data_IF_373839622922
#
_entry.id   IF_373839622922
#
_cell.length_a   1.000
_cell.length_b   1.000
_cell.length_c   1.000
_cell.angle_alpha   90.00
_cell.angle_beta   90.00
_cell.angle_gamma   90.00
#
_symmetry.space_group_name_H-M   'P 1'
#
loop_
_entity.id
_entity.type
_entity.pdbx_description
1 polymer ?
#
# COMPACT_ATOMS: atom_id res chain seq x y z
N UNK A 1 -15.29 -3.36 18.54
CA UNK A 1 -13.90 -2.37 18.58
C UNK A 1 -13.03 -3.51 19.26
N UNK A 2 -12.06 -3.92 19.54
CA UNK A 2 -11.29 -4.90 20.44
C UNK A 2 -9.82 -3.52 20.94
N UNK A 3 -9.91 -3.21 22.39
CA UNK A 3 -8.68 -2.55 22.27
C UNK A 3 -8.07 -3.83 23.08
N UNK A 4 -6.58 -3.04 22.51
CA UNK A 4 -5.34 -3.84 23.06
C UNK A 4 -4.19 -3.04 23.88
N UNK A 5 -3.59 -2.97 24.88
CA UNK A 5 -2.79 -2.19 25.41
C UNK A 5 -1.56 -2.76 24.93
N UNK A 6 -0.69 -2.25 24.57
CA UNK A 6 0.69 -2.63 24.19
C UNK A 6 1.43 -1.78 24.57
N UNK A 7 1.79 -1.48 25.87
CA UNK A 7 2.52 -0.46 26.60
C UNK A 7 1.73 1.14 27.35
N UNK A 8 2.32 2.42 26.62
CA UNK A 8 1.56 3.55 26.25
C UNK A 8 0.63 3.89 25.66
N UNK A 9 1.04 3.37 24.31
CA UNK A 9 -0.09 3.97 23.38
C UNK A 9 -1.49 3.03 23.41
N UNK A 10 -2.91 3.43 22.65
CA UNK A 10 -3.94 2.68 22.82
C UNK A 10 -4.33 2.36 21.19
N UNK A 11 -3.59 1.24 21.24
CA UNK A 11 -4.35 0.49 19.55
C UNK A 11 -5.95 0.24 19.30
N UNK A 12 -6.43 0.87 18.84
CA UNK A 12 -7.75 0.54 17.91
C UNK A 12 -7.88 -0.49 16.79
N UNK A 13 -8.12 -1.57 16.85
CA UNK A 13 -8.27 -1.98 15.72
C UNK A 13 -9.78 -2.53 15.64
N UNK A 14 -10.05 -1.97 14.33
CA UNK A 14 -11.40 -2.40 13.30
C UNK A 14 -11.18 -3.41 12.43
N UNK A 15 -12.17 -4.55 12.72
CA UNK A 15 -12.63 -5.24 11.46
C UNK A 15 -13.46 -4.58 10.34
N UNK A 16 -13.30 -5.48 9.27
CA UNK A 16 -13.59 -4.79 8.58
C UNK A 16 -14.86 -6.22 7.80
N UNK A 17 -13.90 -6.90 7.35
CA UNK A 17 -14.68 -8.30 5.96
C UNK A 17 -13.23 -9.47 6.24
N UNK A 18 -13.69 -10.42 6.26
CA UNK A 18 -12.83 -11.80 5.88
C UNK A 18 -13.37 -12.04 4.38
N UNK A 19 -12.45 -12.15 3.78
CA UNK A 19 -12.77 -12.90 2.26
C UNK A 19 -11.58 -14.25 1.94
N UNK A 20 -12.32 -15.37 1.58
CA UNK A 20 -11.61 -16.28 1.06
C UNK A 20 -10.89 -16.82 0.04
N UNK A 21 -10.11 -17.31 -0.53
CA UNK A 21 -9.68 -17.28 -1.96
C UNK A 21 -10.09 -18.93 -2.53
N UNK A 22 -11.02 -19.08 -3.11
CA UNK A 22 -11.36 -20.68 -3.99
C UNK A 22 -9.71 -21.60 -4.76
N UNK A 23 -9.03 -20.50 -5.01
CA UNK A 23 -7.71 -20.80 -5.71
C UNK A 23 -6.13 -21.76 -4.44
N UNK A 24 -6.49 -20.62 -3.48
CA UNK A 24 -5.24 -20.90 -2.58
C UNK A 24 -6.01 -21.31 -1.15
N UNK A 25 -6.95 -21.86 -0.80
CA UNK A 25 -7.51 -22.07 0.38
C UNK A 25 -7.26 -20.96 1.51
N UNK A 26 -6.66 -19.97 1.30
CA UNK A 26 -5.98 -18.69 2.17
C UNK A 26 -7.32 -17.97 2.50
N UNK A 27 -7.63 -17.48 3.69
CA UNK A 27 -8.24 -16.38 4.01
C UNK A 27 -7.79 -15.43 3.99
N UNK A 28 -8.03 -14.01 4.02
CA UNK A 28 -7.60 -12.84 4.13
C UNK A 28 -8.68 -12.35 4.96
N UNK A 29 -8.46 -11.16 6.26
CA UNK A 29 -8.86 -10.63 6.89
C UNK A 29 -8.61 -9.01 6.91
N UNK A 30 -9.56 -8.36 6.30
CA UNK A 30 -9.27 -6.66 6.44
C UNK A 30 -9.27 -5.89 7.76
N UNK A 31 -8.66 -5.06 8.51
CA UNK A 31 -8.79 -4.30 9.22
C UNK A 31 -7.69 -3.00 9.45
N UNK A 32 -8.40 -2.06 10.11
CA UNK A 32 -7.83 -1.14 10.00
C UNK A 32 -7.29 -0.63 11.62
N UNK A 33 -5.94 -0.33 11.85
CA UNK A 33 -5.47 -0.12 13.01
C UNK A 33 -5.10 1.26 13.39
N UNK A 34 -5.50 2.11 14.60
CA UNK A 34 -5.59 3.53 14.75
C UNK A 34 -4.76 3.70 15.77
N UNK A 35 -3.66 4.55 15.60
CA UNK A 35 -2.99 4.59 17.05
C UNK A 35 -2.94 6.26 16.69
N UNK A 36 -2.20 7.34 18.07
CA UNK A 36 -1.65 8.26 17.74
C UNK A 36 -0.27 8.58 18.00
N UNK A 37 0.19 9.44 17.12
CA UNK A 37 1.89 9.06 17.43
C UNK A 37 2.04 10.98 18.33
N UNK A 38 2.69 10.44 19.23
CA UNK A 38 3.36 12.01 19.86
C UNK A 38 4.36 12.77 19.19
N UNK A 39 3.82 13.68 18.35
CA UNK A 39 4.72 14.22 17.76
C UNK A 39 5.40 15.08 18.20
N UNK A 40 6.22 14.99 19.23
CA UNK A 40 6.76 16.12 19.71
C UNK A 40 6.58 17.42 19.87
N UNK A 41 7.05 17.76 18.45
CA UNK A 41 7.10 19.44 18.05
C UNK A 41 6.89 19.54 16.35
N UNK A 42 5.84 20.25 16.37
CA UNK A 42 5.80 21.13 14.90
C UNK A 42 5.89 22.58 14.97
N UNK A 43 6.53 22.78 14.07
CA UNK A 43 7.30 24.43 14.16
C UNK A 43 6.34 25.13 13.11
N UNK A 44 5.43 26.03 13.83
CA UNK A 44 4.91 26.85 12.70
C UNK A 44 5.90 28.55 12.62
N UNK A 45 6.50 28.29 11.61
CA UNK A 45 7.03 29.14 10.96
C UNK A 45 6.83 30.84 11.22
N UNK A 46 5.26 30.85 11.70
CA UNK A 46 5.34 32.46 12.00
C UNK A 46 5.20 33.07 13.11
N UNK A 47 5.47 32.38 14.21
CA UNK A 47 5.61 32.39 15.71
C UNK A 47 6.72 31.50 16.63
N UNK A 48 7.43 30.95 15.92
CA UNK A 48 8.23 29.97 16.96
C UNK A 48 7.52 29.39 17.89
N UNK A 49 5.88 29.03 18.05
CA UNK A 49 5.58 28.39 18.93
C UNK A 49 5.88 26.99 18.31
N UNK A 50 6.22 25.92 19.40
CA UNK A 50 5.96 24.95 19.52
C UNK A 50 4.53 24.35 19.92
N UNK A 51 3.74 23.67 18.79
CA UNK A 51 3.12 22.66 19.36
C UNK A 51 3.02 21.40 18.93
N UNK A 52 2.42 20.45 20.48
CA UNK A 52 2.44 18.81 20.60
C UNK A 52 1.52 18.73 20.18
N UNK A 53 1.07 18.30 18.71
CA UNK A 53 0.13 17.68 17.90
C UNK A 53 0.31 16.29 18.09
N UNK A 54 -1.14 15.68 18.91
CA UNK A 54 -1.05 13.95 18.50
C UNK A 54 -1.29 14.02 16.95
N UNK A 55 -0.78 12.95 16.57
CA UNK A 55 -1.01 12.96 14.99
C UNK A 55 -2.16 11.29 14.99
N UNK A 56 -3.00 11.60 14.62
CA UNK A 56 -3.71 10.17 14.46
C UNK A 56 -3.52 9.55 13.03
N UNK A 57 -2.86 7.86 13.34
CA UNK A 57 -2.91 7.80 12.03
C UNK A 57 -3.56 6.14 11.85
N UNK A 58 -3.59 6.27 11.37
CA UNK A 58 -5.04 4.76 10.69
C UNK A 58 -3.97 3.66 9.29
N UNK A 59 -3.51 2.56 10.02
CA UNK A 59 -3.11 1.68 9.10
C UNK A 59 -4.37 0.40 8.43
N UNK A 60 -4.32 0.64 7.15
CA UNK A 60 -4.92 -0.84 6.68
C UNK A 60 -4.05 -2.10 6.82
N UNK A 61 -4.53 -3.15 7.21
CA UNK A 61 -3.74 -4.17 7.35
C UNK A 61 -5.13 -5.47 6.35
N UNK A 62 -4.35 -6.09 5.38
CA UNK A 62 -4.76 -7.54 5.05
C UNK A 62 -3.91 -8.53 5.57
N UNK A 63 -4.72 -9.15 6.75
CA UNK A 63 -3.85 -10.01 7.61
C UNK A 63 -4.00 -11.71 6.63
N UNK A 64 -3.38 -12.44 7.08
CA UNK A 64 -3.22 -13.89 6.99
C UNK A 64 -4.12 -14.60 7.64
N UNK A 65 -5.57 -15.01 7.25
CA UNK A 65 -6.61 -15.51 8.05
C UNK A 65 -6.62 -15.00 9.39
N UNK A 66 -6.92 -15.63 10.88
CA UNK A 66 -6.57 -15.63 12.24
C UNK A 66 -5.04 -15.46 12.61
N UNK A 67 -4.15 -15.37 11.90
CA UNK A 67 -2.66 -15.59 12.25
C UNK A 67 -2.47 -14.05 12.57
N UNK A 68 -1.26 -13.51 13.07
CA UNK A 68 -1.00 -12.09 13.38
C UNK A 68 -0.08 -11.70 12.66
N UNK A 69 0.29 -12.49 11.13
CA UNK A 69 1.31 -12.07 10.00
C UNK A 69 -0.04 -10.93 8.94
N UNK A 70 0.29 -9.41 9.15
CA UNK A 70 0.06 -9.04 7.68
C UNK A 70 0.40 -9.80 6.33
N UNK A 71 -0.12 -9.83 5.48
CA UNK A 71 0.24 -9.67 4.08
C UNK A 71 0.32 -8.51 3.10
N UNK A 72 -0.22 -7.58 3.76
CA UNK A 72 0.29 -6.31 3.16
C UNK A 72 -0.78 -5.59 4.22
N UNK A 73 0.31 -3.88 4.06
CA UNK A 73 -0.04 -2.79 5.12
C UNK A 73 -0.12 -1.65 4.41
N UNK A 74 -0.76 -0.56 4.08
CA UNK A 74 -0.64 0.85 3.93
C UNK A 74 -1.44 1.74 4.84
N UNK A 75 -1.01 2.96 4.90
CA UNK A 75 -1.90 4.01 5.34
C UNK A 75 -3.08 4.68 4.67
N UNK A 76 -4.08 5.27 5.80
CA UNK A 76 -4.66 5.62 5.18
C UNK A 76 -5.05 7.50 5.06
N UNK A 77 -5.38 8.19 4.53
CA UNK A 77 -5.00 9.48 4.31
C UNK A 77 -6.20 10.19 4.97
N UNK A 78 -5.71 10.35 5.92
CA UNK A 78 -6.51 11.12 7.47
C UNK A 78 -7.37 12.59 6.39
N UNK A 79 -8.59 12.40 6.72
CA UNK A 79 -9.16 13.71 6.55
C UNK A 79 -8.57 15.12 6.73
N UNK A 80 -8.59 16.27 7.17
CA UNK A 80 -8.29 17.22 7.85
C UNK A 80 -9.42 17.44 8.76
N UNK A 81 -10.90 17.41 8.80
CA UNK A 81 -12.00 17.66 9.22
C UNK A 81 -12.58 16.40 9.45
N UNK A 82 -12.90 15.61 10.52
CA UNK A 82 -13.76 14.92 10.64
C UNK A 82 -15.15 14.98 11.00
N UNK A 83 -16.22 14.94 10.45
CA UNK A 83 -17.35 14.87 10.43
C UNK A 83 -18.55 13.37 10.16
N UNK A 84 -19.60 14.15 10.73
CA UNK A 84 -20.39 12.45 10.93
C UNK A 84 -20.60 12.44 9.82
N UNK A 85 -20.23 12.83 8.34
CA UNK A 85 -20.24 12.02 7.10
C UNK A 85 -19.23 11.33 6.02
N UNK A 86 -17.83 11.55 6.88
CA UNK A 86 -16.73 11.21 6.45
C UNK A 86 -16.18 10.30 8.02
N UNK A 87 -16.68 9.90 8.55
CA UNK A 87 -16.17 8.98 10.02
C UNK A 87 -16.50 7.49 9.84
N UNK A 88 -16.54 7.06 8.62
CA UNK A 88 -16.54 5.89 8.06
C UNK A 88 -15.25 5.35 7.16
N UNK A 89 -14.35 5.42 8.21
CA UNK A 89 -13.09 5.00 7.92
C UNK A 89 -12.53 3.68 6.94
N UNK A 90 -13.63 2.88 6.34
CA UNK A 90 -13.64 1.64 5.54
C UNK A 90 -13.55 2.72 4.00
N UNK A 91 -14.17 3.77 3.78
CA UNK A 91 -14.36 4.43 2.57
C UNK A 91 -12.68 5.33 2.81
N UNK A 92 -12.07 6.07 3.89
CA UNK A 92 -10.76 6.44 3.63
C UNK A 92 -9.92 5.87 2.25
N UNK A 93 -9.41 7.05 1.72
CA UNK A 93 -8.57 6.73 0.95
C UNK A 93 -7.69 6.31 1.05
N UNK A 94 -6.52 5.56 0.32
CA UNK A 94 -4.88 5.05 0.57
C UNK A 94 -4.52 6.22 0.76
N UNK A 95 -3.32 6.47 1.19
CA UNK A 95 -1.94 7.48 0.92
C UNK A 95 -1.18 6.47 0.40
N UNK A 96 -1.13 6.59 -1.29
CA UNK A 96 -0.68 5.96 -1.59
C UNK A 96 1.26 6.25 -1.92
N UNK A 97 1.30 7.92 -1.47
CA UNK A 97 2.79 8.29 -1.44
C UNK A 97 3.67 7.45 -0.49
N UNK A 98 2.91 6.93 0.48
CA UNK A 98 3.87 6.15 1.82
C UNK A 98 3.67 4.68 1.31
N UNK A 99 4.79 4.20 2.10
CA UNK A 99 5.00 2.73 1.92
C UNK A 99 4.92 2.39 3.76
N UNK A 100 4.39 1.68 3.86
CA UNK A 100 4.01 1.08 5.66
C UNK A 100 5.43 0.06 5.92
N UNK A 101 5.72 -1.07 4.89
CA UNK A 101 6.46 -1.77 5.26
C UNK A 101 7.93 -1.67 4.82
N UNK A 102 9.06 -2.25 5.56
CA UNK A 102 10.15 -1.31 5.73
C UNK A 102 10.86 -2.18 4.57
N UNK A 103 10.24 -4.14 3.70
CA UNK A 103 10.69 -4.28 2.50
C UNK A 103 9.82 -3.69 1.14
N UNK A 104 8.86 -3.05 1.50
CA UNK A 104 8.41 -2.55 0.32
C UNK A 104 9.22 -0.74 -0.01
N UNK A 105 9.78 -0.39 1.00
CA UNK A 105 11.04 0.58 1.00
C UNK A 105 12.18 0.04 0.49
N UNK A 106 12.67 -0.64 0.58
CA UNK A 106 14.15 -1.37 0.68
C UNK A 106 13.49 -1.84 -1.18
N UNK A 107 12.93 -2.92 -1.27
CA UNK A 107 12.61 -3.17 -2.94
C UNK A 107 12.43 -1.71 -4.35
N UNK A 108 11.56 -0.72 -3.37
CA UNK A 108 11.62 0.28 -4.50
C UNK A 108 13.17 0.92 -4.66
N UNK A 109 13.49 1.72 -3.08
CA UNK A 109 15.22 2.11 -3.14
C UNK A 109 15.76 1.38 -4.03
N UNK A 110 16.31 0.04 -3.63
CA UNK A 110 17.17 -0.71 -4.31
C UNK A 110 16.96 -0.72 -6.41
N UNK A 111 15.90 -0.82 -6.88
CA UNK A 111 15.75 -0.29 -8.05
C UNK A 111 16.24 0.84 -8.55
N UNK A 112 16.32 2.21 -7.83
CA UNK A 112 16.74 3.38 -8.17
C UNK A 112 17.97 3.34 -8.05
N UNK A 113 18.79 3.11 -6.56
CA UNK A 113 20.06 3.36 -6.20
C UNK A 113 21.02 2.35 -7.17
N UNK A 114 20.38 1.11 -7.90
CA UNK A 114 20.94 -0.08 -8.37
C UNK A 114 21.07 0.14 -10.17
N UNK A 115 20.56 1.50 -10.14
CA UNK A 115 20.12 1.89 -11.77
C UNK A 115 18.97 0.81 -12.59
N UNK A 116 18.29 0.19 -11.55
CA UNK A 116 17.30 -0.67 -12.67
C UNK A 116 16.13 0.40 -13.06
N UNK A 117 15.66 1.73 -12.35
CA UNK A 117 15.22 2.25 -12.83
C UNK A 117 15.65 4.17 -12.73
N UNK A 118 15.93 4.71 -13.81
CA UNK A 118 16.11 6.09 -13.72
C UNK A 118 15.71 6.50 -13.09
N UNK A 119 15.77 7.78 -12.66
CA UNK A 119 14.74 9.30 -11.54
C UNK A 119 14.60 10.30 -12.67
N UNK A 120 15.17 10.07 -13.71
CA UNK A 120 15.23 11.15 -14.69
C UNK A 120 15.70 10.49 -16.17
N UNK A 121 14.44 10.22 -16.31
CA UNK A 121 14.18 9.31 -17.69
C UNK A 121 13.10 10.16 -18.68
N UNK A 122 13.20 10.48 -19.93
CA UNK A 122 11.67 10.77 -20.78
C UNK A 122 11.53 9.35 -21.56
N UNK A 123 12.37 8.68 -21.45
CA UNK A 123 11.41 7.34 -22.19
C UNK A 123 10.99 6.45 -21.10
N UNK A 124 9.93 5.72 -21.18
CA UNK A 124 9.00 5.06 -20.80
C UNK A 124 9.47 3.77 -20.28
N UNK A 125 9.39 3.67 -18.93
CA UNK A 125 10.49 2.22 -18.27
C UNK A 125 9.58 1.23 -18.44
N UNK A 126 10.07 -0.43 -18.04
CA UNK A 126 9.03 -1.30 -17.80
C UNK A 126 9.51 -1.83 -16.68
N UNK A 127 8.27 -2.25 -15.64
CA UNK A 127 8.50 -3.08 -14.27
C UNK A 127 7.60 -4.53 -14.69
N UNK A 128 8.43 -5.49 -14.62
CA UNK A 128 7.86 -6.39 -13.98
C UNK A 128 7.67 -7.05 -12.22
N UNK A 129 6.41 -6.95 -11.69
CA UNK A 129 6.89 -7.33 -10.64
C UNK A 129 5.81 -8.37 -10.38
N UNK A 130 6.19 -9.33 -9.63
CA UNK A 130 5.59 -11.16 -9.51
C UNK A 130 4.89 -10.72 -7.77
N UNK A 131 3.54 -10.86 -7.60
CA UNK A 131 2.93 -10.80 -6.62
C UNK A 131 2.22 -8.93 -6.81
N UNK A 132 0.94 -9.30 -6.24
CA UNK A 132 0.28 -7.99 -6.24
C UNK A 132 0.52 -7.48 -4.77
N UNK A 133 0.42 -8.52 -3.63
CA UNK A 133 -0.24 -8.10 -2.57
C UNK A 133 -1.66 -7.19 -2.67
N UNK A 134 -1.68 -5.93 -1.67
CA UNK A 134 -2.56 -4.93 -1.38
C UNK A 134 -2.07 -3.75 -2.96
N UNK A 135 -1.28 -4.11 -3.75
CA UNK A 135 -1.04 -3.60 -4.73
C UNK A 135 -0.22 -2.29 -4.24
N UNK A 136 0.43 -2.15 -2.93
CA UNK A 136 0.87 -1.04 -2.36
C UNK A 136 2.55 -0.72 -2.98
N UNK A 137 3.20 -1.21 -3.22
CA UNK A 137 4.52 -1.11 -4.70
C UNK A 137 3.89 -0.47 -5.88
N UNK A 138 2.99 -0.90 -6.53
CA UNK A 138 2.63 -0.81 -7.87
C UNK A 138 2.08 0.62 -7.49
N UNK A 139 1.08 1.15 -6.87
CA UNK A 139 0.28 2.14 -5.95
C UNK A 139 1.06 3.40 -6.10
N UNK A 140 2.32 3.20 -5.06
CA UNK A 140 3.24 3.92 -5.04
C UNK A 140 4.33 4.66 -6.34
N UNK A 141 4.55 3.54 -7.41
CA UNK A 141 4.97 3.49 -8.31
C UNK A 141 4.53 4.63 -9.31
N UNK A 142 3.29 4.50 -9.33
CA UNK A 142 2.06 5.23 -10.51
C UNK A 142 1.98 6.20 -9.67
N UNK A 143 2.53 6.54 -8.23
CA UNK A 143 2.09 8.33 -7.85
C UNK A 143 3.33 8.60 -8.06
N UNK A 144 4.63 8.77 -7.94
CA UNK A 144 5.66 9.01 -8.49
C UNK A 144 5.37 9.19 -9.64
N UNK A 145 4.97 8.06 -10.70
CA UNK A 145 5.25 8.44 -11.76
C UNK A 145 4.09 9.96 -12.37
N UNK A 146 2.97 10.04 -11.61
CA UNK A 146 2.36 11.06 -11.97
C UNK A 146 2.77 11.95 -11.75
N UNK A 147 3.27 12.63 -10.79
CA UNK A 147 3.67 13.42 -10.11
C UNK A 147 5.12 14.00 -10.62
N UNK A 148 6.04 13.30 -11.90
CA UNK A 148 7.34 13.12 -12.37
C UNK A 148 7.38 13.15 -13.75
N UNK A 149 7.64 14.23 -14.79
CA UNK A 149 7.37 14.22 -15.95
C UNK A 149 8.48 13.25 -16.65
N UNK A 150 9.38 13.39 -15.64
CA UNK A 150 10.60 12.33 -16.14
C UNK A 150 10.98 10.97 -15.34
N UNK A 151 9.69 10.68 -14.71
CA UNK A 151 9.67 9.49 -14.38
C UNK A 151 8.54 8.29 -14.67
N UNK A 152 8.07 8.39 -16.05
CA UNK A 152 7.44 7.15 -16.68
C UNK A 152 7.78 5.93 -16.47
N UNK A 153 6.54 5.11 -16.30
CA UNK A 153 6.66 3.60 -15.96
C UNK A 153 5.44 3.08 -16.72
N UNK A 154 5.80 1.53 -17.07
CA UNK A 154 5.16 0.44 -17.62
C UNK A 154 4.70 -0.52 -16.43
N UNK A 155 4.06 -0.87 -15.72
CA UNK A 155 4.40 -1.75 -14.74
C UNK A 155 3.48 -2.86 -14.66
N UNK A 156 3.68 -4.23 -15.38
CA UNK A 156 3.19 -5.31 -15.28
C UNK A 156 2.94 -6.13 -14.15
N UNK A 157 1.96 -6.39 -13.33
CA UNK A 157 2.16 -7.03 -12.28
C UNK A 157 1.61 -8.89 -12.63
N UNK A 158 2.30 -9.51 -12.20
CA UNK A 158 1.65 -11.22 -12.37
C UNK A 158 1.51 -11.55 -10.33
N UNK A 159 -0.24 -12.03 -10.79
CA UNK A 159 -0.72 -12.45 -9.41
C UNK A 159 -1.26 -13.80 -9.75
N UNK A 160 -1.42 -14.55 -9.10
CA UNK A 160 -1.25 -15.87 -8.92
C UNK A 160 -2.57 -16.14 -8.52
N UNK A 161 -3.33 -15.09 -7.44
CA UNK A 161 -4.62 -15.27 -7.32
C UNK A 161 -5.63 -13.70 -7.33
N UNK A 162 -6.40 -14.58 -8.38
CA UNK A 162 -7.64 -13.45 -8.47
C UNK A 162 -8.48 -12.74 -7.02
N UNK A 163 -8.72 -13.53 -6.05
CA UNK A 163 -8.92 -12.89 -4.81
C UNK A 163 -8.16 -11.63 -4.38
N UNK A 164 -6.75 -12.00 -4.40
CA UNK A 164 -5.38 -10.83 -4.06
C UNK A 164 -5.96 -9.62 -4.72
N UNK A 165 -5.99 -9.65 -6.11
CA UNK A 165 -6.21 -8.58 -7.12
C UNK A 165 -7.91 -7.54 -6.57
N UNK A 166 -8.83 -8.43 -6.50
CA UNK A 166 -10.39 -8.14 -6.04
C UNK A 166 -9.77 -6.86 -4.98
N UNK A 167 -9.17 -8.00 -3.67
CA UNK A 167 -9.18 -7.30 -2.69
C UNK A 167 -8.15 -5.52 -2.68
N UNK A 168 -6.86 -5.96 -3.59
CA UNK A 168 -6.31 -4.35 -3.42
C UNK A 168 -6.97 -3.36 -4.43
N UNK A 169 -8.07 -3.89 -5.63
CA UNK A 169 -8.67 -3.25 -5.90
C UNK A 169 -9.66 -2.54 -4.52
N UNK A 170 -10.30 -3.28 -3.64
CA UNK A 170 -11.26 -2.84 -2.99
C UNK A 170 -10.62 -2.07 -1.65
N UNK A 171 -9.96 -2.54 -1.06
CA UNK A 171 -9.47 -2.37 -0.29
C UNK A 171 -8.26 -1.40 0.24
N UNK A 172 -7.12 -0.89 -1.08
CA UNK A 172 -5.97 -0.70 -1.04
C UNK A 172 -6.44 0.33 -2.09
N UNK A 173 -7.35 0.38 -3.10
CA UNK A 173 -7.62 1.50 -4.08
C UNK A 173 -6.53 1.13 -5.24
N UNK A 174 -6.37 -0.26 -5.12
CA UNK A 174 -5.29 -0.65 -6.47
C UNK A 174 -6.09 0.07 -7.78
N UNK A 175 -5.55 0.70 -8.77
CA UNK A 175 -5.67 1.13 -10.21
C UNK A 175 -5.42 0.20 -11.03
N UNK A 176 -5.70 -0.21 -12.53
CA UNK A 176 -5.33 -0.72 -13.28
C UNK A 176 -5.71 0.46 -14.44
N UNK A 177 -4.41 0.32 -14.99
CA UNK A 177 -4.64 1.51 -16.32
C UNK A 177 -4.17 0.74 -17.81
N UNK A 178 -3.53 2.04 -19.02
CA UNK A 178 -2.61 1.11 -19.91
C UNK A 178 -1.12 1.06 -19.48
N UNK A 179 -0.89 1.53 -18.42
CA UNK A 179 0.45 1.75 -17.70
C UNK A 179 0.64 0.67 -16.81
N UNK A 180 -0.20 0.61 -15.92
CA UNK A 180 -0.59 -0.23 -14.76
C UNK A 180 -1.25 -0.95 -14.75
N UNK A 181 -1.06 -2.80 -14.53
CA UNK A 181 -1.80 -3.39 -15.49
C UNK A 181 -1.40 -4.65 -14.18
N UNK A 182 -2.82 -5.78 -13.84
CA UNK A 182 -2.63 -7.06 -13.32
C UNK A 182 -2.88 -8.25 -13.89
N UNK A 183 -1.85 -8.72 -14.57
CA UNK A 183 -2.14 -10.26 -14.59
C UNK A 183 -2.36 -11.38 -13.90
N UNK A 184 -3.43 -12.47 -14.41
CA UNK A 184 -3.33 -13.46 -12.89
C UNK A 184 -3.20 -14.71 -13.97
N UNK A 185 -1.91 -15.00 -13.39
CA UNK A 185 -1.30 -16.19 -13.56
C UNK A 185 0.18 -16.80 -12.16
N UNK A 186 0.73 -17.68 -12.49
CA UNK A 186 1.79 -18.27 -12.54
C UNK A 186 3.00 -17.68 -12.52
N UNK A 187 3.92 -16.69 -11.40
CA UNK A 187 4.64 -15.82 -12.16
C UNK A 187 5.92 -16.57 -12.82
N UNK A 188 6.00 -18.03 -11.85
CA UNK A 188 7.01 -18.70 -12.26
C UNK A 188 7.24 -19.13 -14.07
N UNK A 189 5.83 -19.53 -13.79
CA UNK A 189 5.53 -19.96 -15.62
C UNK A 189 5.37 -18.94 -16.47
N UNK A 190 5.35 -17.38 -16.24
CA UNK A 190 5.43 -16.56 -17.03
C UNK A 190 6.78 -16.42 -17.50
N UNK A 191 7.44 -16.15 -16.39
CA UNK A 191 8.83 -15.73 -16.69
C UNK A 191 9.57 -16.79 -17.31
N UNK A 192 9.45 -17.75 -17.42
CA UNK A 192 10.05 -19.27 -17.73
C UNK A 192 9.46 -19.29 -19.64
N UNK A 193 7.85 -18.81 -19.66
CA UNK A 193 7.51 -18.46 -21.12
C UNK A 193 7.82 -17.38 -21.70
N UNK A 194 8.35 -15.90 -21.07
CA UNK A 194 9.38 -14.82 -21.59
C UNK A 194 10.31 -15.01 -22.15
N UNK A 195 11.18 -15.84 -21.14
CA UNK A 195 12.30 -16.08 -21.25
C UNK A 195 12.35 -17.21 -23.25
N UNK A 196 11.67 -17.81 -23.36
CA UNK A 196 11.74 -18.86 -24.26
C UNK A 196 11.02 -17.92 -25.37
N UNK A 197 11.06 -16.34 -25.28
CA UNK A 197 10.17 -15.55 -26.46
C UNK A 197 11.63 -14.17 -26.93
N UNK A 198 12.39 -14.53 -26.00
CA UNK A 198 13.42 -13.90 -25.72
C UNK A 198 13.15 -12.36 -25.59
#
# INVERSE_FOLDING_TARGET
MREKQIGTETERVHFHERICSPSSSTCFRIQDIAYTIDEKYVIIFKENTFISLDVLVIQRNMMIGDTPYSFSAAFLAVPTDIDQFNMDISKWKINKGDLVSSYAKVMVAFTLVMEGLAYTSSSIQDVLMIGLGGGVISNFLSTVESAEEYFQLNITTIELDPTVRTIAAKWFHHEENDRNRVLIGDGTVFIMQEAEKG
#
